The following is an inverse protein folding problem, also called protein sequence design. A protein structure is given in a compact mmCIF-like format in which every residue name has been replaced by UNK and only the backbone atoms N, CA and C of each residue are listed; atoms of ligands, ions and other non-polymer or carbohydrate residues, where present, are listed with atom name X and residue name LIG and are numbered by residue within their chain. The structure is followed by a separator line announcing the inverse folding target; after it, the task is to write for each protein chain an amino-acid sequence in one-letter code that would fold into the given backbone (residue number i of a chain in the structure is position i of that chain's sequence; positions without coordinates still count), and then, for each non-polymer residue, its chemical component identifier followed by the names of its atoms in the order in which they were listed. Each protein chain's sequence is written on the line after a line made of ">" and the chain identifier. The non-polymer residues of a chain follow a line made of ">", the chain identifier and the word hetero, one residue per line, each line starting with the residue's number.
data_IF_104357357196
#
_entry.id   IF_104357357196
#
_cell.length_a   1.000
_cell.length_b   1.000
_cell.length_c   1.000
_cell.angle_alpha   90.00
_cell.angle_beta   90.00
_cell.angle_gamma   90.00
#
_symmetry.space_group_name_H-M   'P 1'
#
loop_
_entity.id
_entity.type
_entity.pdbx_description
1 polymer ?
#
# COMPACT_ATOMS: atom_id res chain seq x y z
N UNK A 1 -21.89 21.36 22.23
CA UNK A 1 -20.18 21.84 22.04
C UNK A 1 -20.03 20.15 21.72
N UNK A 2 -19.70 19.94 20.30
CA UNK A 2 -19.21 18.21 19.51
C UNK A 2 -17.61 18.81 20.52
N UNK A 3 -17.43 17.24 21.04
CA UNK A 3 -16.15 16.93 21.59
C UNK A 3 -15.12 16.70 20.30
N UNK A 4 -13.96 17.85 20.16
CA UNK A 4 -13.19 16.71 18.97
C UNK A 4 -13.04 15.55 19.30
N UNK A 5 -13.25 14.50 18.19
CA UNK A 5 -12.60 13.30 18.09
C UNK A 5 -11.46 13.10 18.53
N UNK A 6 -10.70 12.39 19.41
CA UNK A 6 -9.43 12.11 19.85
C UNK A 6 -8.22 12.19 18.73
N UNK A 7 -7.37 12.32 18.67
CA UNK A 7 -6.52 11.81 17.79
C UNK A 7 -6.01 10.71 17.49
N UNK A 8 -6.39 9.85 16.60
CA UNK A 8 -5.89 8.00 16.45
C UNK A 8 -5.10 8.18 15.34
N UNK A 9 -4.43 7.10 15.05
CA UNK A 9 -4.13 6.47 13.66
C UNK A 9 -4.71 6.56 12.37
N UNK A 10 -4.22 6.51 11.30
CA UNK A 10 -4.75 7.06 9.91
C UNK A 10 -5.61 5.44 10.02
N UNK A 11 -6.68 5.50 9.42
CA UNK A 11 -7.24 3.95 8.72
C UNK A 11 -7.15 3.57 7.31
N UNK A 12 -6.93 2.39 7.35
CA UNK A 12 -6.18 2.32 5.99
C UNK A 12 -7.20 0.95 5.46
N UNK A 13 -7.63 1.57 4.02
CA UNK A 13 -8.44 0.29 2.82
C UNK A 13 -7.44 -0.23 2.03
N UNK A 14 -7.51 -1.53 1.89
CA UNK A 14 -6.51 -1.68 0.20
C UNK A 14 -7.36 -2.37 -0.31
N UNK A 15 -7.18 -2.44 -1.82
CA UNK A 15 -7.55 -3.57 -2.78
C UNK A 15 -6.62 -4.15 -3.84
N UNK A 16 -6.13 -5.06 -4.06
CA UNK A 16 -5.25 -5.89 -4.94
C UNK A 16 -6.19 -5.77 -6.77
N UNK A 17 -5.86 -5.30 -7.67
CA UNK A 17 -6.03 -5.75 -9.19
C UNK A 17 -5.85 -7.31 -9.19
N UNK A 18 -5.08 -8.01 -8.69
CA UNK A 18 -5.42 -9.58 -8.69
C UNK A 18 -4.18 -9.99 -7.64
N UNK A 19 -4.51 -11.27 -7.29
CA UNK A 19 -3.72 -11.79 -6.21
C UNK A 19 -2.92 -13.16 -7.01
N UNK A 20 -2.71 -13.50 -7.95
CA UNK A 20 -1.58 -14.05 -8.86
C UNK A 20 -0.62 -12.90 -9.44
N UNK A 21 0.50 -13.26 -9.23
CA UNK A 21 1.38 -12.29 -9.84
C UNK A 21 2.38 -13.15 -11.00
N UNK A 22 3.27 -12.32 -11.86
CA UNK A 22 4.32 -13.07 -12.48
C UNK A 22 5.98 -13.01 -12.35
N UNK A 23 6.45 -13.54 -11.81
CA UNK A 23 8.08 -13.24 -11.18
C UNK A 23 8.95 -13.41 -12.46
N UNK A 24 8.70 -12.49 -13.47
CA UNK A 24 9.77 -12.80 -14.44
C UNK A 24 10.36 -11.71 -14.96
N UNK A 25 11.53 -11.84 -15.34
CA UNK A 25 11.92 -10.48 -16.37
C UNK A 25 11.64 -10.64 -17.90
N UNK A 26 11.00 -11.16 -18.66
CA UNK A 26 10.67 -11.49 -20.33
C UNK A 26 9.50 -12.28 -20.28
N UNK A 27 8.28 -12.17 -21.16
CA UNK A 27 8.33 -10.56 -21.48
C UNK A 27 8.11 -9.19 -20.33
N UNK A 28 8.21 -8.35 -20.48
CA UNK A 28 7.85 -7.47 -19.58
C UNK A 28 7.61 -7.37 -17.85
N UNK A 29 8.41 -7.47 -17.01
CA UNK A 29 7.75 -8.27 -15.93
C UNK A 29 6.30 -7.25 -15.15
N UNK A 30 5.76 -8.16 -14.46
CA UNK A 30 4.19 -7.79 -14.05
C UNK A 30 3.93 -7.21 -13.26
N UNK A 31 2.78 -6.22 -13.37
CA UNK A 31 2.93 -4.72 -12.63
C UNK A 31 1.73 -5.18 -11.59
N UNK A 32 1.93 -5.12 -10.13
CA UNK A 32 0.87 -4.87 -9.22
C UNK A 32 0.23 -3.82 -9.26
N UNK A 33 -0.97 -3.50 -8.74
CA UNK A 33 -1.66 -2.45 -8.38
C UNK A 33 -2.50 -2.60 -7.70
N UNK A 34 -2.25 -1.59 -6.40
CA UNK A 34 -2.69 -1.73 -5.19
C UNK A 34 -3.73 -0.21 -5.02
N UNK A 35 -5.03 -0.58 -4.76
CA UNK A 35 -5.81 0.50 -4.42
C UNK A 35 -6.07 0.89 -3.30
N UNK A 36 -4.81 1.80 -2.76
CA UNK A 36 -5.14 2.29 -1.34
C UNK A 36 -6.33 3.52 -0.94
N UNK A 37 -6.81 3.23 0.38
CA UNK A 37 -7.20 4.81 0.65
C UNK A 37 -6.93 4.60 2.19
N UNK A 38 -6.58 6.05 2.36
CA UNK A 38 -5.60 6.24 3.87
C UNK A 38 -6.76 7.26 4.37
N UNK A 39 -7.27 7.24 5.30
CA UNK A 39 -8.30 8.23 6.15
C UNK A 39 -8.00 8.65 7.36
N UNK A 40 -7.51 9.89 7.86
CA UNK A 40 -7.56 10.72 9.23
C UNK A 40 -8.68 12.37 9.21
N UNK A 41 -8.85 12.02 10.10
CA UNK A 41 -9.60 14.22 10.31
C UNK A 41 -9.08 14.74 10.28
N UNK A 42 -7.26 14.88 11.19
CA UNK A 42 -6.38 15.65 11.12
C UNK A 42 -5.50 15.90 9.74
N UNK A 43 -5.35 15.23 9.07
CA UNK A 43 -5.05 14.69 7.42
C UNK A 43 -4.08 14.11 7.66
N UNK A 44 -4.44 13.39 5.79
CA UNK A 44 -2.65 12.26 5.81
C UNK A 44 -1.54 13.34 5.31
N UNK A 45 0.06 12.38 6.02
CA UNK A 45 0.86 13.21 5.67
C UNK A 45 1.57 12.50 4.09
N UNK A 46 1.58 11.22 4.75
CA UNK A 46 1.86 9.95 3.42
C UNK A 46 1.42 8.86 3.48
N UNK A 47 1.92 8.24 2.52
CA UNK A 47 1.38 6.79 2.13
C UNK A 47 2.11 5.80 1.43
N UNK A 48 2.86 4.68 2.18
CA UNK A 48 3.78 3.94 1.39
C UNK A 48 2.97 2.52 1.06
N UNK A 49 3.47 2.11 0.05
CA UNK A 49 3.15 0.70 -0.80
C UNK A 49 4.39 -0.06 -1.07
N UNK A 50 4.65 -1.06 -0.39
CA UNK A 50 5.86 -2.02 -0.76
C UNK A 50 5.55 -3.32 -0.53
N UNK A 51 6.27 -4.19 -1.86
CA UNK A 51 6.30 -5.35 -2.00
C UNK A 51 7.42 -6.09 -1.86
N UNK A 52 7.35 -7.54 -1.32
CA UNK A 52 8.67 -8.11 -1.02
C UNK A 52 9.23 -7.42 -0.10
N UNK A 53 10.39 -7.57 -0.29
CA UNK A 53 11.46 -6.98 -0.26
C UNK A 53 11.63 -5.09 -0.47
N UNK A 54 10.96 -4.86 -1.82
CA UNK A 54 11.54 -3.62 -3.16
C UNK A 54 11.40 -2.33 -1.75
N UNK A 55 11.87 -1.31 -2.73
CA UNK A 55 12.13 -0.05 -1.97
C UNK A 55 10.80 0.37 -2.36
N UNK A 56 9.95 0.92 -0.82
CA UNK A 56 8.19 1.89 -1.11
C UNK A 56 7.76 2.39 -2.13
N UNK A 57 6.93 2.69 -2.73
CA UNK A 57 6.58 3.56 -3.89
C UNK A 57 5.69 4.54 -2.89
N UNK A 58 5.93 5.59 -2.86
CA UNK A 58 5.13 7.24 -1.48
C UNK A 58 4.21 7.85 -2.48
N UNK A 59 3.06 8.11 -2.12
CA UNK A 59 2.34 9.57 -2.05
C UNK A 59 2.33 10.49 -1.02
N UNK A 60 2.88 11.78 -0.90
CA UNK A 60 2.30 12.35 -0.57
C UNK A 60 0.61 12.88 0.19
N UNK A 61 0.05 13.17 1.29
CA UNK A 61 -1.34 13.41 1.52
C UNK A 61 -1.54 14.54 1.55
N UNK A 62 -0.87 15.93 1.47
CA UNK A 62 -0.65 17.11 1.36
C UNK A 62 -1.92 17.82 1.86
N UNK A 63 -1.68 16.87 3.28
CA UNK A 63 -2.93 17.46 4.65
C UNK A 63 -4.07 16.82 4.16
N UNK A 64 -4.68 16.16 2.78
CA UNK A 64 -5.89 15.85 2.78
C UNK A 64 -6.73 14.95 3.60
N UNK A 65 -7.82 15.00 4.14
CA UNK A 65 -8.23 13.85 5.17
C UNK A 65 -8.23 12.99 4.76
N UNK A 66 -8.27 12.52 3.30
CA UNK A 66 -8.23 11.25 2.88
C UNK A 66 -7.58 11.36 1.56
N UNK A 67 -5.86 10.48 1.61
CA UNK A 67 -5.78 9.88 0.47
C UNK A 67 -5.84 8.45 -0.01
N UNK A 68 -6.09 8.49 -1.42
CA UNK A 68 -6.60 7.59 -2.33
C UNK A 68 -6.19 7.72 -3.58
N UNK A 69 -5.04 6.37 -3.98
CA UNK A 69 -4.82 5.88 -5.29
C UNK A 69 -4.69 4.63 -5.54
N UNK A 70 -4.24 4.39 -7.12
CA UNK A 70 -3.80 2.73 -7.28
C UNK A 70 -1.96 3.58 -6.94
N UNK A 71 -1.20 2.60 -6.05
CA UNK A 71 0.14 2.05 -6.17
C UNK A 71 0.40 0.98 -7.32
N UNK A 72 1.16 1.12 -7.97
CA UNK A 72 1.61 0.47 -8.85
C UNK A 72 2.98 -0.14 -8.44
N UNK A 73 3.25 -1.35 -8.27
CA UNK A 73 4.43 -2.09 -7.80
C UNK A 73 4.91 -3.08 -9.22
N UNK A 74 6.07 -2.60 -9.51
CA UNK A 74 6.78 -3.93 -10.68
C UNK A 74 7.00 -5.05 -9.88
N UNK A 75 6.88 -6.36 -10.26
CA UNK A 75 7.16 -7.56 -9.68
C UNK A 75 7.92 -7.93 -9.65
N UNK A 76 9.27 -8.15 -8.54
CA UNK A 76 10.93 -9.05 -8.89
C UNK A 76 10.84 -9.69 -9.80
N UNK A 77 11.65 -10.20 -10.54
CA UNK A 77 12.05 -11.38 -10.89
C UNK A 77 12.47 -12.71 -10.06
N UNK A 78 13.11 -13.97 -10.50
CA UNK A 78 13.25 -14.87 -9.27
C UNK A 78 12.81 -15.79 -8.40
N UNK A 79 11.60 -15.05 -8.51
CA UNK A 79 10.72 -16.00 -7.41
C UNK A 79 9.66 -16.89 -8.14
N UNK A 80 9.64 -18.58 -7.41
CA UNK A 80 9.32 -19.81 -8.01
C UNK A 80 8.04 -19.68 -7.95
N UNK A 81 7.24 -20.43 -8.67
CA UNK A 81 5.50 -20.28 -8.91
C UNK A 81 5.09 -20.91 -7.18
N UNK A 82 3.86 -20.83 -6.50
CA UNK A 82 3.50 -20.86 -4.85
C UNK A 82 4.19 -19.99 -4.43
N UNK A 83 5.28 -19.20 -4.80
CA UNK A 83 5.90 -18.39 -3.44
C UNK A 83 4.68 -16.72 -3.19
N UNK A 84 4.96 -16.53 -2.15
CA UNK A 84 3.81 -15.61 -1.30
C UNK A 84 5.00 -14.43 -1.00
N UNK A 85 4.74 -13.47 -1.79
CA UNK A 85 4.74 -12.39 -1.95
C UNK A 85 4.14 -11.32 -0.56
N UNK A 86 4.70 -10.90 0.21
CA UNK A 86 4.00 -9.83 1.34
C UNK A 86 3.77 -8.32 0.16
N UNK A 87 2.58 -7.84 0.26
CA UNK A 87 1.77 -6.46 0.74
C UNK A 87 1.88 -5.26 1.57
N UNK A 88 2.63 -4.67 1.95
CA UNK A 88 2.43 -3.75 3.34
C UNK A 88 2.12 -2.36 2.61
N UNK A 89 1.33 -1.99 3.41
CA UNK A 89 1.05 -0.29 3.35
C UNK A 89 0.95 0.36 4.76
N UNK A 90 1.47 1.19 4.66
CA UNK A 90 1.94 2.25 5.77
C UNK A 90 1.03 2.98 5.39
N UNK A 91 0.50 4.15 6.41
CA UNK A 91 0.05 5.43 6.43
C UNK A 91 0.55 6.33 7.75
N UNK A 92 0.39 7.22 7.36
CA UNK A 92 1.46 8.58 8.39
C UNK A 92 0.34 9.65 8.35
N UNK A 93 -0.28 10.09 9.19
CA UNK A 93 -0.76 11.13 9.58
C UNK A 93 -0.30 12.69 9.83
N UNK A 94 -0.29 14.04 9.95
CA UNK A 94 0.33 15.24 9.80
C UNK A 94 0.32 15.29 11.57
N UNK A 95 0.00 14.73 12.40
CA UNK A 95 0.48 14.95 13.47
C UNK A 95 1.61 13.79 14.28
N UNK A 96 1.98 12.35 13.54
CA UNK A 96 2.80 11.77 13.57
C UNK A 96 2.48 10.50 13.58
N UNK A 97 1.32 9.93 14.00
CA UNK A 97 0.72 8.42 13.97
C UNK A 97 0.36 7.99 12.48
N UNK A 98 0.84 6.56 13.05
CA UNK A 98 1.33 5.65 11.94
C UNK A 98 0.24 4.33 12.23
N UNK A 99 -0.13 3.84 11.17
CA UNK A 99 -0.87 2.92 10.72
C UNK A 99 0.24 1.62 9.70
N UNK A 100 -0.36 0.81 9.72
CA UNK A 100 -0.23 -0.10 9.18
C UNK A 100 -1.16 -1.46 8.48
N UNK A 101 -0.98 -1.79 7.35
CA UNK A 101 -2.15 -3.23 6.94
C UNK A 101 -1.77 -4.02 5.66
N UNK A 102 -1.19 -5.37 6.00
CA UNK A 102 -0.74 -6.32 5.36
C UNK A 102 -1.85 -6.70 4.23
N UNK A 103 -1.60 -7.44 3.33
CA UNK A 103 -1.43 -8.46 2.25
C UNK A 103 -1.16 -9.38 1.80
N UNK A 104 -1.20 -10.50 0.85
CA UNK A 104 -0.28 -11.15 0.38
C UNK A 104 -0.64 -11.31 -1.32
N UNK A 105 0.17 -11.37 -2.12
CA UNK A 105 0.01 -12.16 -3.35
C UNK A 105 0.73 -13.41 -3.68
N UNK A 106 0.07 -14.45 -4.78
CA UNK A 106 1.23 -15.83 -4.48
C UNK A 106 1.66 -15.31 -6.04
N UNK A 107 2.97 -16.11 -6.63
CA UNK A 107 3.58 -16.17 -7.91
C UNK A 107 2.71 -17.45 -8.40
N UNK A 108 2.60 -16.76 -9.43
CA UNK A 108 1.54 -18.15 -10.54
C UNK A 108 2.70 -18.42 -11.72
N UNK A 109 2.17 -19.40 -12.83
CA UNK A 109 3.08 -19.86 -13.58
C UNK A 109 2.95 -18.34 -14.48
#
# INVERSE_FOLDING_TARGET
>A
MTERPRPAPPRIALSLNKTTVKSRSTPAPDTLVVNVRAEDEDGIDSVWVQLAQEPPVGADGLLDPVLEGPFRLTVPPGFGTGTVLSVKVQARDVVGFRSERDTNVTVGP
#
